data_IF_464878729590
#
_entry.id   IF_464878729590
#
_cell.length_a   1.000
_cell.length_b   1.000
_cell.length_c   1.000
_cell.angle_alpha   90.00
_cell.angle_beta   90.00
_cell.angle_gamma   90.00
#
_symmetry.space_group_name_H-M   'P 1'
#
loop_
_entity.id
_entity.type
_entity.pdbx_description
1 polymer ?
#
# COMPACT_ATOMS: atom_id res chain seq x y z
N UNK A 1 -23.51 -2.90 -2.88
CA UNK A 1 -22.52 -2.53 -2.78
C UNK A 1 -21.69 -3.12 -1.82
N UNK A 2 -21.00 -4.05 -2.27
CA UNK A 2 -20.04 -5.16 -0.98
C UNK A 2 -19.60 -4.18 0.07
N UNK A 3 -19.56 -5.12 0.83
CA UNK A 3 -19.04 -4.78 2.18
C UNK A 3 -17.41 -5.13 2.38
N UNK A 4 -17.00 -3.71 2.81
CA UNK A 4 -15.24 -4.08 2.60
C UNK A 4 -14.68 -4.46 4.33
N UNK A 5 -13.94 -5.32 4.47
CA UNK A 5 -13.47 -5.82 5.75
C UNK A 5 -11.62 -5.51 5.39
N UNK A 6 -11.17 -4.31 5.98
CA UNK A 6 -9.66 -3.78 6.22
C UNK A 6 -9.09 -4.96 7.18
N UNK A 7 -7.42 -5.67 7.11
CA UNK A 7 -7.01 -6.44 7.66
C UNK A 7 -5.40 -5.54 7.65
N UNK A 8 -5.10 -4.60 8.39
CA UNK A 8 -3.66 -4.14 8.50
C UNK A 8 -3.08 -4.87 10.03
N UNK A 9 -1.47 -4.74 9.90
CA UNK A 9 -0.89 -4.98 10.93
C UNK A 9 0.63 -5.01 10.03
N UNK A 10 1.68 -5.48 11.62
CA UNK A 10 3.15 -5.71 11.16
C UNK A 10 3.49 -7.05 10.38
N UNK A 11 4.58 -7.02 9.45
CA UNK A 11 4.80 -8.15 9.32
C UNK A 11 5.04 -8.94 9.99
N UNK A 12 4.36 -10.71 9.85
CA UNK A 12 4.97 -11.51 10.73
C UNK A 12 3.92 -11.78 11.73
N UNK A 13 2.96 -10.48 11.69
CA UNK A 13 1.43 -10.51 12.96
C UNK A 13 0.22 -11.77 12.63
N UNK A 14 0.42 -12.56 11.73
CA UNK A 14 -1.02 -13.99 11.80
C UNK A 14 -1.37 -13.21 10.68
N UNK A 15 -1.95 -11.85 9.82
CA UNK A 15 -2.46 -11.59 9.14
C UNK A 15 -3.03 -12.57 7.75
N UNK A 16 -2.30 -13.21 7.15
CA UNK A 16 -2.80 -13.89 6.04
C UNK A 16 -3.69 -15.08 7.03
N UNK A 17 -3.25 -15.89 7.98
CA UNK A 17 -3.95 -16.71 8.87
C UNK A 17 -5.33 -16.43 8.72
N UNK A 18 -5.24 -14.96 9.68
CA UNK A 18 -6.95 -14.57 10.12
C UNK A 18 -7.59 -13.85 8.43
N UNK A 19 -6.81 -14.02 7.30
CA UNK A 19 -7.38 -13.57 6.32
C UNK A 19 -8.34 -14.49 5.20
N UNK A 20 -7.38 -15.84 5.68
CA UNK A 20 -7.71 -17.22 5.22
C UNK A 20 -9.18 -17.60 5.90
N UNK A 21 -8.93 -17.54 7.35
CA UNK A 21 -10.10 -18.28 8.01
C UNK A 21 -10.85 -17.26 8.10
N UNK A 22 -10.69 -15.95 8.01
CA UNK A 22 -12.19 -14.88 7.76
C UNK A 22 -12.73 -15.18 6.12
N UNK A 23 -12.08 -15.54 5.06
CA UNK A 23 -12.55 -15.92 4.24
C UNK A 23 -12.98 -17.63 3.87
N UNK A 24 -12.55 -18.09 4.00
CA UNK A 24 -13.15 -19.43 4.52
C UNK A 24 -15.00 -19.20 5.51
N UNK A 25 -14.64 -19.01 6.63
CA UNK A 25 -16.10 -18.44 7.11
C UNK A 25 -17.37 -18.18 6.12
N UNK A 26 -16.56 -16.85 5.78
CA UNK A 26 -17.89 -16.36 4.73
C UNK A 26 -18.18 -16.49 3.40
N UNK A 27 -17.30 -17.82 3.22
CA UNK A 27 -17.88 -18.37 1.96
C UNK A 27 -18.38 -19.74 2.47
N UNK A 28 -18.34 -20.46 3.37
CA UNK A 28 -19.51 -21.51 4.29
C UNK A 28 -20.92 -20.69 4.91
N UNK A 29 -20.49 -19.18 4.86
CA UNK A 29 -21.57 -18.53 4.90
C UNK A 29 -22.49 -18.26 3.79
N UNK A 30 -22.05 -18.64 2.77
CA UNK A 30 -22.46 -18.65 1.31
C UNK A 30 -22.08 -17.41 0.77
N UNK A 31 -21.40 -16.85 1.07
CA UNK A 31 -21.33 -15.40 0.86
C UNK A 31 -19.89 -15.30 -0.75
N UNK A 32 -20.42 -13.98 -1.56
CA UNK A 32 -19.02 -14.05 -2.83
C UNK A 32 -17.72 -13.39 -1.97
N UNK A 33 -16.42 -14.36 -1.73
CA UNK A 33 -15.64 -13.14 -1.44
C UNK A 33 -14.60 -12.86 -1.82
N UNK A 34 -14.38 -11.66 -2.37
CA UNK A 34 -13.39 -10.86 -3.31
C UNK A 34 -11.76 -10.84 -2.13
N UNK A 35 -10.89 -10.79 -2.79
CA UNK A 35 -9.88 -10.31 -2.00
C UNK A 35 -8.71 -9.48 -2.86
N UNK A 36 -8.24 -7.83 -2.26
CA UNK A 36 -7.62 -7.37 -2.81
C UNK A 36 -6.25 -7.23 -1.87
N UNK A 37 -5.21 -7.40 -2.33
CA UNK A 37 -3.65 -6.86 -1.25
C UNK A 37 -3.45 -5.40 -2.07
N UNK A 38 -3.44 -4.01 -1.32
CA UNK A 38 -3.26 -2.70 -1.71
C UNK A 38 -1.40 -2.80 -1.40
N UNK A 39 -0.90 -3.09 -0.68
CA UNK A 39 0.64 -2.35 -0.33
C UNK A 39 1.15 -2.45 -1.79
N UNK A 40 1.10 -3.22 -2.49
CA UNK A 40 2.46 -3.49 -3.25
C UNK A 40 1.74 -3.18 -5.29
N UNK A 41 0.48 -2.32 -5.32
CA UNK A 41 0.50 -1.87 -6.36
C UNK A 41 0.78 -0.57 -6.85
N UNK A 42 2.18 -0.39 -6.88
CA UNK A 42 3.39 0.39 -7.61
C UNK A 42 3.43 0.21 -8.75
N UNK A 43 2.58 0.92 -9.92
CA UNK A 43 3.56 1.11 -11.47
C UNK A 43 4.39 2.48 -11.26
N UNK A 44 3.87 3.08 -11.45
CA UNK A 44 4.68 4.81 -11.64
C UNK A 44 5.14 4.68 -10.25
N UNK A 45 5.38 4.35 -8.89
CA UNK A 45 6.41 4.25 -7.91
C UNK A 45 7.54 2.90 -8.22
N UNK A 46 7.14 1.89 -9.08
CA UNK A 46 8.25 1.14 -9.62
C UNK A 46 9.54 1.93 -10.37
N UNK A 47 9.00 2.98 -11.10
CA UNK A 47 9.85 3.42 -11.98
C UNK A 47 10.23 5.11 -11.18
N UNK A 48 10.14 5.44 -9.91
CA UNK A 48 10.50 6.05 -9.23
C UNK A 48 11.78 5.25 -8.39
N UNK A 49 11.75 4.36 -8.16
CA UNK A 49 12.42 3.12 -7.31
C UNK A 49 13.68 3.06 -8.11
N UNK A 50 13.50 2.91 -9.62
CA UNK A 50 14.22 2.88 -10.69
C UNK A 50 15.20 4.14 -10.85
N UNK A 51 14.76 4.87 -10.83
CA UNK A 51 15.47 6.62 -11.03
C UNK A 51 16.03 6.83 -9.52
N UNK A 52 15.79 6.26 -8.75
CA UNK A 52 16.45 6.88 -7.07
C UNK A 52 17.65 5.74 -7.19
N UNK A 53 17.59 4.46 -7.74
CA UNK A 53 18.92 4.03 -8.19
C UNK A 53 19.62 4.59 -8.78
N UNK A 54 19.65 5.08 -10.13
CA UNK A 54 20.63 5.60 -11.27
C UNK A 54 21.11 6.74 -10.70
N UNK A 55 20.04 7.63 -9.48
CA UNK A 55 20.65 8.95 -9.53
C UNK A 55 21.20 8.59 -7.78
N UNK A 56 21.55 7.82 -7.21
CA UNK A 56 22.58 7.17 -6.21
C UNK A 56 21.65 7.41 -5.15
N UNK A 57 20.48 7.41 -4.90
CA UNK A 57 19.37 7.76 -3.63
C UNK A 57 18.81 6.80 -3.05
N UNK A 58 19.17 5.52 -3.18
CA UNK A 58 19.75 3.94 -3.05
C UNK A 58 20.70 3.11 -2.68
N UNK A 59 20.37 2.81 -1.19
CA UNK A 59 21.45 1.68 -0.80
C UNK A 59 21.27 0.39 -1.02
N UNK A 60 22.22 -0.51 -1.25
CA UNK A 60 21.90 -1.90 -0.80
C UNK A 60 22.11 -2.03 0.72
N UNK A 61 21.41 -2.68 1.17
CA UNK A 61 21.85 -2.73 2.66
C UNK A 61 21.59 -4.69 2.82
N UNK A 62 22.67 -5.06 3.27
CA UNK A 62 22.52 -6.82 3.56
C UNK A 62 21.60 -6.74 5.02
N UNK A 63 20.48 -7.38 4.96
CA UNK A 63 19.32 -8.40 5.96
C UNK A 63 19.44 -9.80 6.21
N UNK A 64 19.05 -10.32 7.27
CA UNK A 64 19.17 -11.37 7.35
C UNK A 64 18.27 -12.52 6.34
N UNK A 65 17.48 -11.97 5.60
CA UNK A 65 16.77 -12.28 4.30
C UNK A 65 17.50 -11.46 2.88
N UNK A 66 18.19 -11.67 2.72
CA UNK A 66 19.44 -11.17 1.72
C UNK A 66 19.21 -9.81 1.62
N UNK A 67 19.91 -9.32 0.67
CA UNK A 67 20.36 -8.09 -0.20
C UNK A 67 18.97 -7.11 -0.22
N UNK A 68 18.66 -5.74 0.38
CA UNK A 68 17.41 -4.90 0.35
C UNK A 68 18.28 -3.88 0.01
N UNK A 69 17.13 -3.30 -1.14
CA UNK A 69 17.18 -1.84 -1.72
C UNK A 69 16.81 -0.67 -0.51
N UNK A 70 17.64 0.05 0.16
CA UNK A 70 17.15 0.72 0.41
C UNK A 70 16.88 2.11 0.47
N UNK A 71 15.56 3.07 0.14
CA UNK A 71 15.78 4.45 -0.51
C UNK A 71 15.63 5.65 0.29
N UNK A 72 16.95 6.30 0.46
CA UNK A 72 17.05 7.26 0.41
C UNK A 72 16.29 8.43 0.39
N UNK A 73 15.08 8.57 0.20
CA UNK A 73 14.23 9.10 -0.51
C UNK A 73 14.46 10.88 0.44
N UNK A 74 14.50 11.10 1.63
CA UNK A 74 14.36 12.22 2.42
C UNK A 74 15.39 12.83 1.86
N UNK A 75 16.47 12.58 1.23
CA UNK A 75 18.04 13.56 0.88
C UNK A 75 17.60 14.20 -0.67
N UNK A 76 15.79 14.40 -1.02
CA UNK A 76 15.95 15.40 -2.27
C UNK A 76 14.42 15.49 -1.65
N UNK A 77 14.32 16.90 -1.52
CA UNK A 77 12.70 17.26 -1.48
C UNK A 77 11.98 17.27 -2.62
N UNK A 78 12.46 17.61 -3.72
CA UNK A 78 11.36 17.75 -4.96
C UNK A 78 11.48 15.90 -5.49
N UNK A 79 12.15 15.05 -4.99
CA UNK A 79 11.97 13.76 -5.30
C UNK A 79 11.17 13.09 -4.22
N UNK A 80 11.24 13.84 -3.17
CA UNK A 80 9.96 13.21 -2.27
C UNK A 80 9.01 13.39 -2.58
N UNK A 81 8.61 14.81 -2.92
CA UNK A 81 7.16 15.49 -3.74
C UNK A 81 6.75 14.55 -4.72
N UNK A 82 7.41 14.06 -5.79
CA UNK A 82 7.27 13.44 -6.64
C UNK A 82 6.65 12.04 -6.44
N UNK A 83 7.59 11.60 -5.46
CA UNK A 83 7.34 9.95 -5.19
C UNK A 83 5.85 10.06 -4.14
N UNK A 84 5.71 11.19 -3.92
CA UNK A 84 4.41 11.30 -3.00
C UNK A 84 3.09 11.26 -4.47
N UNK A 85 3.21 12.05 -5.13
CA UNK A 85 2.49 12.41 -6.40
C UNK A 85 1.86 10.85 -7.06
N UNK A 86 3.40 10.12 -7.44
CA UNK A 86 3.45 8.66 -8.15
C UNK A 86 2.52 8.31 -7.39
N UNK A 87 2.66 7.55 -5.79
CA UNK A 87 2.03 6.93 -4.78
C UNK A 87 0.54 6.99 -4.93
N UNK A 88 0.12 8.55 -4.93
CA UNK A 88 -1.32 8.84 -4.90
C UNK A 88 -2.21 8.52 -6.51
N UNK A 89 -1.05 8.16 -7.23
CA UNK A 89 -1.67 8.09 -8.85
C UNK A 89 -2.13 6.90 -8.78
N UNK A 90 -0.87 5.91 -8.17
CA UNK A 90 -1.10 4.48 -8.14
C UNK A 90 -2.19 3.78 -7.25
N UNK A 91 -2.26 4.50 -6.02
CA UNK A 91 -3.87 5.08 -4.96
C UNK A 91 -5.20 4.66 -5.76
N UNK A 92 -5.16 5.15 -6.47
CA UNK A 92 -5.88 5.35 -7.80
C UNK A 92 -6.24 4.31 -9.06
N UNK A 93 -5.58 3.92 -9.52
CA UNK A 93 -5.20 2.51 -9.91
C UNK A 93 -6.23 1.28 -9.01
N UNK A 94 -5.65 1.75 -7.58
CA UNK A 94 -5.58 0.32 -6.95
C UNK A 94 -7.31 0.20 -6.35
N UNK A 95 -7.82 1.77 -6.06
CA UNK A 95 -9.31 1.72 -6.23
C UNK A 95 -9.91 1.76 -7.46
N UNK A 96 -10.06 1.43 -8.86
CA UNK A 96 -10.18 1.29 -9.88
C UNK A 96 -10.45 -0.12 -9.73
N UNK A 97 -9.00 -0.80 -9.58
CA UNK A 97 -9.04 -2.76 -9.18
C UNK A 97 -10.06 -3.07 -8.37
N UNK A 98 -10.19 -2.72 -7.07
CA UNK A 98 -11.27 -2.87 -5.73
C UNK A 98 -12.76 -2.68 -5.92
N UNK A 99 -12.79 -1.17 -6.85
CA UNK A 99 -13.77 -1.51 -7.61
C UNK A 99 -14.54 -2.61 -8.44
N UNK A 100 -13.84 -3.11 -9.36
CA UNK A 100 -13.95 -4.00 -10.64
C UNK A 100 -14.26 -5.20 -9.40
N UNK A 101 -13.48 -5.44 -8.47
CA UNK A 101 -13.71 -6.99 -7.37
C UNK A 101 -14.82 -6.43 -6.64
N UNK A 102 -15.11 -5.47 -6.19
CA UNK A 102 -16.94 -5.19 -5.27
C UNK A 102 -18.02 -5.62 -6.34
N UNK A 103 -17.98 -5.08 -7.15
CA UNK A 103 -18.68 -5.31 -8.16
C UNK A 103 -19.84 -6.92 -8.38
N UNK A 104 -18.61 -7.89 -8.01
CA UNK A 104 -18.79 -9.21 -8.14
C UNK A 104 -18.83 -10.05 -6.88
N UNK A 105 -18.55 -9.20 -5.82
CA UNK A 105 -18.68 -9.66 -4.22
C UNK A 105 -19.27 -9.23 -3.48
N UNK A 106 -19.83 -10.28 -2.76
CA UNK A 106 -20.74 -9.44 -1.82
C UNK A 106 -19.64 -8.62 -0.65
N UNK A 107 -18.66 -9.25 0.06
CA UNK A 107 -17.55 -8.63 0.63
C UNK A 107 -16.32 -8.91 0.18
N UNK A 108 -15.24 -7.32 0.41
CA UNK A 108 -14.44 -7.64 -0.02
C UNK A 108 -13.45 -7.77 1.03
N UNK A 109 -11.93 -8.39 1.25
CA UNK A 109 -11.11 -8.42 2.53
C UNK A 109 -10.09 -7.43 1.58
N UNK A 110 -9.63 -6.59 2.45
CA UNK A 110 -8.08 -5.66 1.78
C UNK A 110 -7.47 -6.25 3.01
N UNK A 111 -6.36 -6.62 2.16
CA UNK A 111 -5.13 -6.81 2.97
C UNK A 111 -3.82 -5.51 2.37
N UNK A 112 -4.15 -4.52 4.00
CA UNK A 112 -3.53 -3.15 4.09
C UNK A 112 -4.73 -2.37 3.37
N UNK A 113 -4.27 -0.65 3.56
CA UNK A 113 -5.57 -0.07 3.13
C UNK A 113 -4.42 1.69 2.91
N UNK A 114 -5.23 2.58 2.95
CA UNK A 114 -4.56 3.75 2.51
C UNK A 114 -3.75 3.96 4.00
N UNK A 115 -4.44 3.71 5.12
CA UNK A 115 -3.40 3.91 6.31
C UNK A 115 -2.00 3.73 5.88
N UNK A 116 -1.87 2.54 5.88
CA UNK A 116 -0.63 1.71 5.90
C UNK A 116 0.31 2.69 4.46
N UNK A 117 -0.34 2.96 3.65
CA UNK A 117 0.59 3.61 2.48
C UNK A 117 1.30 4.99 3.41
N UNK A 118 0.23 5.58 4.08
CA UNK A 118 0.41 7.02 4.20
C UNK A 118 1.66 6.86 5.78
N UNK A 119 1.40 5.73 6.43
CA UNK A 119 2.74 5.51 7.41
C UNK A 119 3.58 5.22 6.62
N UNK A 120 3.54 4.05 5.45
CA UNK A 120 5.31 4.01 4.67
C UNK A 120 5.69 5.18 3.89
N UNK A 121 4.94 6.03 3.57
CA UNK A 121 5.10 7.63 2.87
C UNK A 121 6.12 8.18 4.07
N UNK A 122 5.05 8.44 5.03
CA UNK A 122 5.84 9.37 6.37
C UNK A 122 7.17 8.55 6.66
N UNK A 123 7.44 7.22 6.79
CA UNK A 123 8.44 6.91 7.06
C UNK A 123 9.63 6.57 6.10
N UNK A 124 9.36 6.91 5.13
CA UNK A 124 9.89 6.70 4.09
C UNK A 124 10.57 8.08 3.52
N UNK A 125 9.76 9.13 3.46
CA UNK A 125 10.08 10.39 3.12
C UNK A 125 10.54 10.98 4.73
N UNK A 126 10.91 10.47 5.85
CA UNK A 126 11.31 11.27 6.97
C UNK A 126 10.54 12.62 7.09
N UNK A 127 9.12 12.69 6.85
CA UNK A 127 8.09 13.84 6.69
C UNK A 127 7.25 13.29 7.73
N UNK A 128 7.76 13.66 9.30
CA UNK A 128 5.98 13.38 9.95
C UNK A 128 4.90 14.65 9.46
N UNK A 129 5.34 15.60 9.17
CA UNK A 129 4.53 16.49 9.08
C UNK A 129 3.75 16.75 7.63
N UNK A 130 4.16 15.65 7.08
CA UNK A 130 3.64 14.75 5.51
C UNK A 130 1.89 14.70 6.49
N UNK A 131 2.01 14.12 7.61
CA UNK A 131 0.28 13.49 8.17
C UNK A 131 -0.54 13.80 8.30
N UNK A 132 0.09 15.83 8.63
CA UNK A 132 -0.62 17.18 8.93
C UNK A 132 -0.92 17.70 8.01
N UNK A 133 -0.30 17.31 7.11
CA UNK A 133 -0.47 18.07 5.48
C UNK A 133 -2.10 17.93 5.11
N UNK A 134 -2.35 18.47 3.67
CA UNK A 134 -3.28 17.91 3.34
C UNK A 134 -3.68 16.41 2.44
N UNK A 135 -2.09 16.07 1.94
CA UNK A 135 -2.21 15.01 1.55
C UNK A 135 -3.12 13.76 2.11
N UNK A 136 -3.14 13.27 3.55
CA UNK A 136 -4.02 12.48 4.06
C UNK A 136 -5.41 11.97 3.54
N UNK A 137 -6.33 13.53 3.75
CA UNK A 137 -7.24 13.19 3.72
C UNK A 137 -7.47 13.24 2.12
N UNK A 138 -6.45 13.66 0.83
CA UNK A 138 -7.13 13.30 -0.35
C UNK A 138 -6.72 11.98 -0.41
N UNK A 139 -5.98 11.00 -0.09
CA UNK A 139 -5.46 9.86 -0.21
C UNK A 139 -6.83 9.03 1.03
N UNK A 140 -7.44 9.37 1.58
CA UNK A 140 -8.64 8.86 2.03
C UNK A 140 -10.22 9.35 1.56
N UNK A 141 -9.78 9.97 0.46
CA UNK A 141 -10.64 10.05 -0.05
C UNK A 141 -11.37 9.05 -1.70
N UNK A 142 -10.05 8.44 -1.83
CA UNK A 142 -9.66 7.31 -2.96
C UNK A 142 -10.83 6.32 -2.08
#
# INVERSE_FOLDING_TARGET
MAKCIIISGIDGSGKSTIIDQTKQTLEYDGKKVGYIWLRMNHYLTKCMHALARVLGLSVKVHNEMGDVWQHRLYKNQTFCSVYILTTYLDSWVSRLKYNKIAKVNDIVICDRWITDILVDLATKTHRSDFLDSKWPRRFMKI
#
